data_IF_748340490242
#
_entry.id   IF_748340490242
#
_cell.length_a   1.000
_cell.length_b   1.000
_cell.length_c   1.000
_cell.angle_alpha   90.00
_cell.angle_beta   90.00
_cell.angle_gamma   90.00
#
_symmetry.space_group_name_H-M   'P 1'
#
loop_
_entity.id
_entity.type
_entity.pdbx_description
1 polymer ?
#
# COMPACT_ATOMS: atom_id res chain seq x y z
N UNK A 1 5.33 9.71 18.48
CA UNK A 1 5.62 10.16 17.27
C UNK A 1 4.34 9.81 16.12
N UNK A 2 3.67 11.08 15.58
CA UNK A 2 2.57 10.19 14.92
C UNK A 2 3.09 9.73 13.73
N UNK A 3 2.98 8.68 13.57
CA UNK A 3 3.04 7.25 12.56
C UNK A 3 2.41 7.50 10.86
N UNK A 4 1.68 9.00 11.32
CA UNK A 4 0.56 9.08 10.12
C UNK A 4 1.13 10.39 9.20
N UNK A 5 1.53 9.46 7.87
CA UNK A 5 1.98 10.26 6.99
C UNK A 5 0.87 11.17 6.36
N UNK A 6 1.27 12.42 5.39
CA UNK A 6 -0.66 12.72 4.32
C UNK A 6 0.25 11.79 3.17
N UNK A 7 -0.49 11.51 1.99
CA UNK A 7 -0.25 10.56 1.16
C UNK A 7 0.86 11.02 -0.01
N UNK A 8 0.86 12.49 0.00
CA UNK A 8 1.95 12.92 -0.87
C UNK A 8 3.29 12.40 -0.06
N UNK A 9 3.79 11.97 1.16
CA UNK A 9 4.59 11.37 2.04
C UNK A 9 4.81 10.10 1.91
N UNK A 10 3.58 9.52 1.87
CA UNK A 10 3.92 7.81 2.10
C UNK A 10 4.17 7.63 0.72
N UNK A 11 4.27 8.41 -0.14
CA UNK A 11 4.89 7.46 -1.58
C UNK A 11 6.60 7.84 -1.43
N UNK A 12 7.19 8.12 -0.26
CA UNK A 12 8.49 7.63 -0.09
C UNK A 12 8.07 7.26 1.09
N UNK A 13 8.00 6.57 1.76
CA UNK A 13 7.40 5.55 2.74
C UNK A 13 7.64 4.29 2.00
N UNK A 14 9.28 2.98 2.23
CA UNK A 14 8.95 1.83 1.80
C UNK A 14 7.85 0.83 2.08
N UNK A 15 7.40 1.10 3.44
CA UNK A 15 6.22 0.10 3.46
C UNK A 15 5.06 0.49 3.10
N UNK A 16 4.86 1.80 3.12
CA UNK A 16 3.70 1.82 1.79
C UNK A 16 3.62 1.47 0.51
N UNK A 17 4.97 1.42 -0.05
CA UNK A 17 5.20 1.20 -1.48
C UNK A 17 5.00 -0.53 -1.52
N UNK A 18 5.61 -0.92 -0.46
CA UNK A 18 5.35 -2.13 -0.47
C UNK A 18 3.94 -3.07 -0.19
N UNK A 19 3.25 -2.02 0.59
CA UNK A 19 2.05 -2.43 1.08
C UNK A 19 0.80 -2.43 -0.35
N UNK A 20 1.57 -0.86 -1.15
CA UNK A 20 0.74 -0.69 -2.28
C UNK A 20 1.09 -1.88 -3.48
N UNK A 21 1.69 -2.17 -3.74
CA UNK A 21 2.78 -3.18 -4.78
C UNK A 21 2.12 -4.65 -4.27
N UNK A 22 1.74 -5.01 -3.05
CA UNK A 22 1.21 -6.54 -2.94
C UNK A 22 -0.38 -6.23 -3.09
N UNK A 23 -0.97 -4.76 -2.71
CA UNK A 23 -1.96 -4.61 -2.84
C UNK A 23 -3.05 -4.76 -4.47
N UNK A 24 -1.72 -4.01 -5.35
CA UNK A 24 -2.13 -4.45 -6.46
C UNK A 24 -1.75 -5.41 -7.05
N UNK A 25 -1.12 -6.43 -6.51
CA UNK A 25 -0.49 -7.85 -6.88
C UNK A 25 -2.18 -8.81 -6.23
N UNK A 26 -2.73 -8.42 -5.41
CA UNK A 26 -3.62 -9.44 -4.90
C UNK A 26 -5.06 -8.91 -5.02
N UNK A 27 -5.65 -9.91 -6.26
CA UNK A 27 -7.03 -9.73 -6.78
C UNK A 27 -8.03 -9.56 -6.41
N UNK A 28 -8.44 -10.32 -5.25
CA UNK A 28 -9.36 -9.88 -4.47
C UNK A 28 -9.35 -8.40 -4.14
N UNK A 29 -8.55 -7.85 -3.93
CA UNK A 29 -8.39 -6.48 -3.37
C UNK A 29 -8.29 -5.58 -4.35
N UNK A 30 -8.46 -5.52 -5.59
CA UNK A 30 -8.13 -4.81 -6.14
C UNK A 30 -10.03 -4.91 -6.74
N UNK A 31 -10.76 -6.25 -7.00
CA UNK A 31 -11.60 -6.56 -7.22
C UNK A 31 -12.72 -5.73 -6.43
N UNK A 32 -12.55 -6.01 -4.63
CA UNK A 32 -13.32 -4.74 -3.95
C UNK A 32 -13.51 -3.33 -3.85
N UNK A 33 -12.16 -3.06 -4.30
CA UNK A 33 -11.79 -1.86 -4.78
C UNK A 33 -12.77 -1.60 -6.10
N UNK A 34 -12.53 -2.49 -6.91
CA UNK A 34 -13.40 -2.10 -8.34
C UNK A 34 -15.46 -1.89 -7.92
N UNK A 35 -15.26 -2.50 -7.20
CA UNK A 35 -17.12 -3.07 -6.45
C UNK A 35 -17.32 -1.52 -5.60
N UNK A 36 -16.50 -1.38 -4.96
CA UNK A 36 -16.92 -0.03 -3.93
C UNK A 36 -16.49 1.08 -4.67
N UNK A 37 -15.97 1.84 -5.81
CA UNK A 37 -15.71 2.59 -6.57
C UNK A 37 -15.68 2.82 -7.54
N UNK A 38 -16.35 1.49 -8.58
CA UNK A 38 -17.01 1.45 -9.72
C UNK A 38 -15.59 1.73 -10.59
N UNK A 39 -14.69 1.72 -9.87
CA UNK A 39 -13.12 1.52 -10.46
C UNK A 39 -12.82 0.52 -12.07
N UNK A 40 -12.06 0.42 -12.77
CA UNK A 40 -11.42 -0.27 -13.88
C UNK A 40 -10.10 -0.71 -13.28
N UNK A 41 -9.29 -0.77 -12.78
CA UNK A 41 -8.40 -0.81 -12.15
C UNK A 41 -7.88 -2.77 -12.46
N UNK A 42 -8.82 -3.36 -12.37
CA UNK A 42 -8.69 -5.07 -12.65
C UNK A 42 -8.48 -5.09 -14.28
N UNK A 43 -8.89 -4.16 -15.11
CA UNK A 43 -8.46 -4.07 -16.41
C UNK A 43 -7.37 -3.53 -16.86
N UNK A 44 -7.38 -3.86 -18.55
CA UNK A 44 -5.78 -3.04 -18.88
C UNK A 44 -6.07 -1.89 -19.45
N UNK A 45 -6.57 -1.12 -19.22
CA UNK A 45 -7.50 0.03 -18.91
C UNK A 45 -7.48 0.76 -17.99
N UNK A 46 -6.33 0.80 -17.12
CA UNK A 46 -6.00 1.30 -15.90
C UNK A 46 -5.72 2.59 -16.00
N UNK A 47 -6.35 3.86 -15.67
CA UNK A 47 -6.21 5.38 -15.72
C UNK A 47 -5.39 5.47 -14.64
N UNK A 48 -4.98 6.60 -14.66
CA UNK A 48 -3.96 6.94 -13.59
C UNK A 48 -4.88 8.08 -12.90
N UNK A 49 -5.96 8.17 -12.85
CA UNK A 49 -7.01 8.66 -11.77
C UNK A 49 -7.44 7.27 -10.63
N UNK A 50 -7.44 6.38 -11.45
CA UNK A 50 -8.18 4.70 -10.64
C UNK A 50 -6.77 4.63 -9.91
N UNK A 51 -5.26 4.46 -10.99
CA UNK A 51 -3.93 4.30 -9.62
C UNK A 51 -3.90 5.27 -8.30
N UNK A 52 -4.40 6.35 -8.44
CA UNK A 52 -4.23 7.57 -7.77
C UNK A 52 -5.52 7.44 -6.61
N UNK A 53 -6.59 6.89 -7.01
CA UNK A 53 -7.87 6.29 -6.21
C UNK A 53 -7.60 5.61 -5.39
N UNK A 54 -6.90 4.32 -6.05
CA UNK A 54 -6.56 3.23 -5.20
C UNK A 54 -5.19 3.51 -3.96
N UNK A 55 -4.27 4.07 -4.83
CA UNK A 55 -3.11 4.31 -3.45
C UNK A 55 -3.45 5.18 -2.52
N UNK A 56 -4.67 5.95 -2.67
CA UNK A 56 -5.47 7.15 -1.47
C UNK A 56 -6.22 6.10 -0.35
N UNK A 57 -6.83 4.56 -1.45
CA UNK A 57 -7.61 3.91 -0.50
C UNK A 57 -6.74 3.26 0.65
N UNK A 58 -5.49 2.43 -0.47
CA UNK A 58 -4.28 1.67 0.30
C UNK A 58 -3.58 2.62 1.69
N UNK A 59 -3.69 4.17 1.02
CA UNK A 59 -3.23 5.09 2.28
C UNK A 59 -3.98 5.24 3.69
N UNK A 60 -5.46 5.15 3.37
CA UNK A 60 -6.24 5.28 4.54
C UNK A 60 -6.18 4.12 5.16
N UNK A 61 -6.46 2.94 4.46
CA UNK A 61 -6.45 1.71 4.81
C UNK A 61 -5.07 1.48 6.20
N UNK A 62 -4.18 1.75 5.87
CA UNK A 62 -2.81 1.77 6.91
C UNK A 62 -2.63 2.68 7.81
N UNK A 63 -2.93 4.40 7.19
CA UNK A 63 -2.35 5.17 8.06
C UNK A 63 -3.94 5.67 9.13
N UNK A 64 -5.07 5.73 8.20
CA UNK A 64 -6.03 5.82 9.56
C UNK A 64 -6.35 5.00 9.86
N UNK A 65 -7.09 3.34 9.64
CA UNK A 65 -7.77 1.81 10.00
C UNK A 65 -6.32 1.18 10.80
N UNK A 66 -5.28 1.81 10.33
CA UNK A 66 -4.22 0.70 11.50
C UNK A 66 -4.19 1.26 13.17
N UNK A 67 -3.53 0.98 13.99
CA UNK A 67 -3.21 1.36 15.15
C UNK A 67 -1.60 1.65 14.47
N UNK A 68 -0.89 2.63 14.86
CA UNK A 68 0.48 3.20 15.00
C UNK A 68 1.69 2.21 15.77
N UNK A 69 1.34 1.33 16.48
CA UNK A 69 2.04 -0.14 15.90
C UNK A 69 2.17 -0.95 15.41
N UNK A 70 0.86 -0.99 14.27
CA UNK A 70 0.95 -1.61 13.40
C UNK A 70 1.92 -0.73 11.68
N UNK A 71 1.46 0.23 11.98
CA UNK A 71 2.89 1.07 10.79
C UNK A 71 3.98 0.85 11.11
N UNK A 72 4.60 1.21 12.48
CA UNK A 72 5.47 0.48 12.98
C UNK A 72 6.19 -0.66 12.55
N UNK A 73 5.51 -2.03 12.47
CA UNK A 73 5.52 -3.22 12.22
C UNK A 73 6.01 -3.09 10.76
N UNK A 74 4.71 -2.64 10.36
CA UNK A 74 4.99 -2.66 8.44
C UNK A 74 6.46 -2.13 8.37
N UNK A 75 6.88 -0.94 8.75
CA UNK A 75 8.03 -0.12 8.73
C UNK A 75 8.97 -0.63 8.92
N UNK A 76 9.06 -1.59 10.02
CA UNK A 76 10.01 -2.27 10.43
C UNK A 76 10.08 -3.77 9.64
N UNK A 77 9.10 -4.08 8.54
CA UNK A 77 8.61 -5.03 8.19
C UNK A 77 9.81 -5.14 6.60
N UNK A 78 9.69 -3.72 6.33
CA UNK A 78 9.96 -3.09 4.99
C UNK A 78 11.29 -2.70 4.85
N UNK A 79 11.91 -2.23 5.91
CA UNK A 79 13.47 -1.97 6.35
C UNK A 79 14.45 -3.56 6.22
N UNK A 80 13.37 -4.23 6.78
CA UNK A 80 14.10 -5.82 7.03
C UNK A 80 13.70 -6.58 5.49
N UNK A 81 12.80 -6.42 5.21
CA UNK A 81 12.82 -6.85 3.45
C UNK A 81 14.21 -6.24 2.98
N UNK A 82 15.03 -5.12 2.57
CA UNK A 82 15.68 -5.06 2.16
C UNK A 82 17.19 -5.23 2.77
N UNK A 83 17.20 -5.76 4.13
CA UNK A 83 18.52 -6.29 4.64
C UNK A 83 18.19 -7.82 4.76
N UNK A 84 17.27 -8.17 4.17
CA UNK A 84 16.94 -10.26 4.40
C UNK A 84 17.50 -10.57 3.08
N UNK A 85 17.46 -10.25 2.02
CA UNK A 85 18.84 -10.53 0.89
C UNK A 85 20.03 -10.53 1.00
N UNK A 86 20.20 -11.04 2.30
CA UNK A 86 21.47 -11.54 2.63
C UNK A 86 21.94 -12.89 3.49
N UNK A 87 21.17 -14.24 2.89
CA UNK A 87 21.41 -14.93 3.36
C UNK A 87 21.17 -16.21 2.38
N UNK A 88 22.36 -16.49 1.91
CA UNK A 88 23.41 -17.94 2.00
C UNK A 88 22.59 -19.02 2.01
N UNK A 89 22.68 -19.88 0.95
CA UNK A 89 22.39 -21.23 1.06
C UNK A 89 22.43 -21.35 -0.59
#
# INVERSE_FOLDING_TARGET
>A
MCGRLPLSAAYFDPAFINCLSSAIAEPELAEQFCRIYGSKLNTSQRSEDDMRAFSKFVHDSIYTCLPDEAIHSLRANALAGEAGEVSHG
#
